data_IF_737944625046
#
_entry.id   IF_737944625046
#
_cell.length_a   1.000
_cell.length_b   1.000
_cell.length_c   1.000
_cell.angle_alpha   90.00
_cell.angle_beta   90.00
_cell.angle_gamma   90.00
#
_symmetry.space_group_name_H-M   'P 1'
#
loop_
_entity.id
_entity.type
_entity.pdbx_description
1 polymer ?
#
# COMPACT_ATOMS: atom_id res chain seq x y z
N UNK A 1 -14.58 2.85 -18.96
CA UNK A 1 -13.60 2.62 -17.49
C UNK A 1 -13.83 3.51 -16.89
N UNK A 2 -14.11 4.91 -16.99
CA UNK A 2 -14.46 6.23 -15.65
C UNK A 2 -15.77 5.58 -15.15
N UNK A 3 -16.55 5.51 -15.91
CA UNK A 3 -18.02 5.59 -15.44
C UNK A 3 -18.04 4.22 -14.38
N UNK A 4 -17.62 3.06 -15.13
CA UNK A 4 -17.67 1.95 -14.48
C UNK A 4 -16.99 2.11 -13.03
N UNK A 5 -15.79 2.46 -12.86
CA UNK A 5 -15.52 2.76 -12.15
C UNK A 5 -16.45 3.31 -10.97
N UNK A 6 -16.66 4.49 -11.36
CA UNK A 6 -17.67 5.44 -10.36
C UNK A 6 -19.10 4.71 -9.76
N UNK A 7 -19.91 3.87 -10.64
CA UNK A 7 -21.00 3.60 -10.61
C UNK A 7 -20.57 2.14 -9.48
N UNK A 8 -19.60 1.46 -9.99
CA UNK A 8 -18.88 0.34 -9.07
C UNK A 8 -18.91 0.60 -7.37
N UNK A 9 -18.29 2.02 -7.38
CA UNK A 9 -17.91 2.50 -5.76
C UNK A 9 -19.04 3.17 -5.31
N UNK A 10 -20.24 3.61 -6.27
CA UNK A 10 -21.05 4.18 -5.43
C UNK A 10 -22.35 2.85 -4.94
N UNK A 11 -22.05 1.87 -6.05
CA UNK A 11 -23.00 0.98 -5.50
C UNK A 11 -22.78 -0.09 -4.05
N UNK A 12 -21.00 0.20 -4.47
CA UNK A 12 -20.61 -0.70 -3.15
C UNK A 12 -20.71 0.11 -1.75
N UNK A 13 -20.70 1.41 -1.92
CA UNK A 13 -21.15 2.11 -0.66
C UNK A 13 -22.35 2.39 -0.48
N UNK A 14 -23.87 1.92 -1.51
CA UNK A 14 -25.20 2.21 -1.19
C UNK A 14 -25.10 0.74 -0.47
N UNK A 15 -24.36 -0.60 -0.64
CA UNK A 15 -24.68 -1.90 -0.42
C UNK A 15 -24.07 -2.21 0.97
N UNK A 16 -22.93 -1.17 0.96
CA UNK A 16 -21.97 -1.05 2.62
C UNK A 16 -22.47 -0.61 3.67
N UNK A 17 -24.00 0.08 3.58
CA UNK A 17 -24.34 0.65 4.35
C UNK A 17 -25.46 -0.70 5.32
N UNK A 18 -25.60 -1.60 4.87
CA UNK A 18 -26.75 -2.48 5.47
C UNK A 18 -26.08 -3.93 5.55
N UNK A 19 -24.83 -4.01 4.77
CA UNK A 19 -24.48 -5.80 4.60
C UNK A 19 -23.46 -5.88 4.95
N UNK A 20 -22.50 -4.71 5.47
CA UNK A 20 -20.85 -5.08 5.40
C UNK A 20 -20.16 -4.88 4.05
N UNK A 21 -18.60 -4.33 4.20
CA UNK A 21 -17.98 -4.04 3.02
C UNK A 21 -18.10 -5.14 2.09
N UNK A 22 -17.55 -6.42 2.64
CA UNK A 22 -17.08 -7.78 2.01
C UNK A 22 -18.18 -8.40 1.02
N UNK A 23 -19.39 -8.40 1.70
CA UNK A 23 -20.29 -8.82 0.87
C UNK A 23 -20.80 -7.90 -0.17
N UNK A 24 -20.78 -6.61 0.09
CA UNK A 24 -21.16 -5.28 -1.00
C UNK A 24 -20.25 -5.10 -2.23
N UNK A 25 -19.10 -5.53 -1.83
CA UNK A 25 -17.94 -5.67 -2.91
C UNK A 25 -18.62 -6.63 -3.76
N UNK A 26 -18.33 -7.95 -3.75
CA UNK A 26 -18.90 -9.11 -4.38
C UNK A 26 -20.36 -8.78 -5.03
N UNK A 27 -21.23 -8.40 -4.45
CA UNK A 27 -22.55 -8.17 -5.20
C UNK A 27 -22.61 -7.13 -6.23
N UNK A 28 -21.77 -6.19 -5.89
CA UNK A 28 -21.94 -4.78 -6.51
C UNK A 28 -20.82 -5.25 -7.89
N UNK A 29 -20.09 -6.02 -7.73
CA UNK A 29 -18.42 -6.66 -9.05
C UNK A 29 -19.90 -7.55 -9.96
N UNK A 30 -20.71 -8.79 -9.40
CA UNK A 30 -21.30 -9.38 -10.05
C UNK A 30 -22.31 -8.54 -10.76
N UNK A 31 -23.32 -7.39 -10.45
CA UNK A 31 -24.03 -6.64 -11.17
C UNK A 31 -23.43 -6.01 -11.61
N UNK A 32 -21.95 -5.61 -12.04
CA UNK A 32 -20.98 -4.37 -13.01
C UNK A 32 -20.77 -5.26 -14.08
N UNK A 33 -20.44 -6.60 -13.65
CA UNK A 33 -19.71 -7.77 -14.74
C UNK A 33 -20.28 -7.81 -15.76
N UNK A 34 -21.45 -7.74 -15.95
CA UNK A 34 -22.51 -7.93 -17.41
C UNK A 34 -22.49 -6.58 -17.81
N UNK A 35 -22.88 -5.35 -17.61
CA UNK A 35 -22.74 -3.60 -18.41
C UNK A 35 -21.21 -3.81 -18.81
N UNK A 36 -20.20 -4.14 -18.13
CA UNK A 36 -19.05 -3.88 -18.55
C UNK A 36 -18.62 -4.25 -19.73
N UNK A 37 -18.68 -6.29 -19.40
CA UNK A 37 -17.85 -6.57 -20.61
C UNK A 37 -19.21 -6.41 -21.68
N UNK A 38 -20.54 -5.92 -21.69
CA UNK A 38 -21.06 -5.82 -22.61
C UNK A 38 -20.54 -4.07 -23.43
N UNK A 39 -20.15 -3.11 -22.64
CA UNK A 39 -20.12 -1.78 -23.56
C UNK A 39 -18.36 -1.95 -23.86
N UNK A 40 -17.69 -3.03 -23.38
CA UNK A 40 -16.26 -3.18 -23.68
C UNK A 40 -15.93 -3.96 -25.02
N UNK A 41 -17.02 -5.30 -25.20
CA UNK A 41 -17.26 -5.82 -26.46
C UNK A 41 -18.02 -5.20 -27.63
N UNK A 42 -18.89 -4.15 -27.23
CA UNK A 42 -19.67 -2.91 -27.85
C UNK A 42 -19.06 -2.12 -28.67
N UNK A 43 -17.86 -1.63 -28.09
CA UNK A 43 -17.22 -0.89 -28.62
C UNK A 43 -15.67 -1.35 -28.88
N UNK A 44 -15.42 -2.58 -28.76
CA UNK A 44 -14.43 -3.30 -29.59
C UNK A 44 -15.25 -3.69 -31.07
N UNK A 45 -16.16 -4.20 -30.76
CA UNK A 45 -17.09 -4.72 -32.69
C UNK A 45 -17.27 -3.51 -32.79
N UNK A 46 -17.58 -2.41 -32.63
CA UNK A 46 -18.07 -0.97 -33.37
C UNK A 46 -16.36 -0.80 -34.07
N UNK A 47 -15.53 -1.05 -33.47
CA UNK A 47 -14.30 -0.60 -34.04
C UNK A 47 -13.37 -1.74 -35.13
N UNK A 48 -13.77 -2.93 -35.09
CA UNK A 48 -13.34 -4.10 -35.59
C UNK A 48 -13.26 -3.54 -37.15
N UNK A 49 -13.96 -3.03 -38.27
CA UNK A 49 -14.77 -2.35 -39.17
C UNK A 49 -13.43 -1.76 -39.32
N UNK A 50 -12.83 -0.72 -38.76
CA UNK A 50 -11.72 0.32 -38.87
C UNK A 50 -10.28 -0.20 -38.98
N UNK A 51 -10.32 -1.51 -38.04
CA UNK A 51 -9.30 -2.16 -38.06
C UNK A 51 -8.63 -2.89 -39.44
N UNK A 52 -9.61 -3.33 -40.57
CA UNK A 52 -10.14 -4.12 -41.79
C UNK A 52 -9.77 -2.92 -42.94
N UNK A 53 -9.80 -1.91 -43.20
CA UNK A 53 -9.77 -0.63 -43.63
C UNK A 53 -8.87 -0.37 -44.65
N UNK A 54 -8.71 -0.58 -45.63
CA UNK A 54 -7.15 -0.08 -46.09
C UNK A 54 -6.67 1.48 -46.80
N UNK A 55 -7.77 2.09 -46.50
CA UNK A 55 -7.62 3.61 -46.92
C UNK A 55 -6.73 3.95 -46.62
N UNK A 56 -5.68 5.31 -47.06
CA UNK A 56 -4.69 6.19 -46.62
C UNK A 56 -5.19 6.74 -45.50
N UNK A 57 -6.47 7.17 -45.24
CA UNK A 57 -6.43 8.02 -44.33
C UNK A 57 -6.84 6.87 -42.89
N UNK A 58 -7.36 5.89 -43.35
CA UNK A 58 -7.62 4.37 -42.16
C UNK A 58 -6.21 4.21 -41.55
N UNK A 59 -5.35 4.35 -41.99
CA UNK A 59 -3.55 4.10 -41.98
C UNK A 59 -3.52 4.91 -41.00
N UNK A 60 -3.64 5.98 -40.39
CA UNK A 60 -3.57 6.53 -39.61
C UNK A 60 -4.02 6.66 -38.29
N UNK A 61 -5.47 6.00 -38.43
CA UNK A 61 -6.28 6.03 -37.96
C UNK A 61 -6.13 4.71 -36.94
N UNK A 62 -5.26 3.41 -37.74
CA UNK A 62 -5.07 1.97 -36.94
C UNK A 62 -4.59 2.25 -35.74
N UNK A 63 -3.41 3.23 -35.80
CA UNK A 63 -2.55 2.95 -34.18
C UNK A 63 -3.54 3.60 -32.74
N UNK A 64 -4.07 4.67 -33.29
CA UNK A 64 -5.00 4.91 -31.74
C UNK A 64 -6.56 3.88 -31.91
N UNK A 65 -7.02 3.19 -33.00
CA UNK A 65 -7.75 2.25 -32.99
C UNK A 65 -7.69 0.98 -31.48
N UNK A 66 -5.93 0.83 -32.12
CA UNK A 66 -5.32 -0.61 -31.43
C UNK A 66 -5.28 -0.03 -30.21
N UNK A 67 -4.49 0.83 -29.69
CA UNK A 67 -4.34 1.70 -28.22
C UNK A 67 -5.18 1.25 -27.53
N UNK A 68 -6.87 1.96 -28.02
CA UNK A 68 -7.68 1.92 -27.17
C UNK A 68 -8.49 0.61 -27.16
N UNK A 69 -8.57 -0.23 -28.46
CA UNK A 69 -9.16 -1.63 -27.97
C UNK A 69 -8.01 -2.49 -26.85
N UNK A 70 -7.48 -2.35 -26.75
CA UNK A 70 -6.05 -2.62 -25.67
C UNK A 70 -6.69 -1.96 -24.11
N UNK A 71 -6.66 -0.50 -24.42
CA UNK A 71 -6.70 -0.25 -23.01
C UNK A 71 -8.43 -0.37 -22.53
N UNK A 72 -9.26 -0.30 -23.11
CA UNK A 72 -10.60 -0.72 -22.84
C UNK A 72 -10.47 -2.51 -22.20
N UNK A 73 -9.49 -3.35 -23.21
CA UNK A 73 -9.48 -4.85 -22.89
C UNK A 73 -9.22 -4.65 -21.51
N UNK A 74 -7.71 -4.39 -20.89
CA UNK A 74 -7.27 -4.75 -19.73
C UNK A 74 -7.93 -3.90 -19.25
N UNK A 75 -8.69 -2.33 -19.45
CA UNK A 75 -9.75 -1.38 -18.57
C UNK A 75 -10.61 -2.23 -17.67
N UNK A 76 -11.45 -3.67 -18.02
CA UNK A 76 -12.50 -4.08 -18.07
C UNK A 76 -11.58 -5.04 -16.81
N UNK A 77 -10.13 -5.39 -16.63
CA UNK A 77 -9.25 -6.18 -15.07
C UNK A 77 -9.17 -5.35 -14.35
N UNK A 78 -9.42 -4.25 -14.54
CA UNK A 78 -8.61 -2.63 -13.63
C UNK A 78 -9.58 -2.72 -12.68
N UNK A 79 -10.81 -2.12 -13.67
CA UNK A 79 -11.99 -2.06 -12.79
C UNK A 79 -12.80 -3.47 -12.31
N UNK A 80 -12.58 -4.28 -12.88
CA UNK A 80 -13.47 -5.57 -11.37
C UNK A 80 -12.50 -6.28 -10.94
N UNK A 81 -11.08 -5.90 -10.67
CA UNK A 81 -10.41 -6.34 -9.72
C UNK A 81 -9.59 -5.30 -8.97
N UNK A 82 -9.30 -4.29 -10.08
CA UNK A 82 -8.09 -3.60 -8.81
C UNK A 82 -9.12 -2.57 -8.25
N UNK A 83 -9.99 -2.32 -8.62
CA UNK A 83 -10.53 -1.17 -8.24
C UNK A 83 -11.61 -1.85 -6.37
N UNK A 84 -11.97 -3.18 -6.50
CA UNK A 84 -12.83 -3.78 -5.80
C UNK A 84 -11.49 -3.95 -4.46
N UNK A 85 -9.86 -4.34 -5.29
CA UNK A 85 -8.97 -4.59 -4.34
C UNK A 85 -8.88 -3.67 -3.32
N UNK A 86 -8.61 -2.46 -4.27
CA UNK A 86 -8.28 -0.91 -2.99
C UNK A 86 -9.24 -0.47 -2.38
N UNK A 87 -10.60 -0.66 -2.35
CA UNK A 87 -11.87 -0.64 -1.67
C UNK A 87 -11.66 -1.27 -0.07
N UNK A 88 -11.28 -2.70 -0.59
CA UNK A 88 -10.85 -3.55 0.50
C UNK A 88 -9.88 -3.20 1.44
N UNK A 89 -8.32 -2.97 0.50
CA UNK A 89 -7.35 -2.58 1.32
C UNK A 89 -7.48 -0.72 2.60
N UNK A 90 -8.50 -0.43 1.31
CA UNK A 90 -8.58 0.95 1.85
C UNK A 90 -9.11 0.62 3.19
N UNK A 91 -10.49 0.00 3.36
CA UNK A 91 -10.80 -0.34 4.78
C UNK A 91 -9.61 -0.64 5.95
N UNK A 92 -9.32 -2.35 5.24
CA UNK A 92 -8.24 -2.44 6.32
C UNK A 92 -7.18 -1.56 6.90
N UNK A 93 -6.27 -0.65 5.79
CA UNK A 93 -5.78 0.82 6.16
C UNK A 93 -6.33 1.75 7.30
N UNK A 94 -7.52 1.74 6.80
CA UNK A 94 -8.57 3.22 7.88
C UNK A 94 -8.61 2.39 9.04
N UNK A 95 -8.97 0.95 9.40
CA UNK A 95 -9.13 0.63 10.57
C UNK A 95 -7.74 0.79 11.57
N UNK A 96 -6.85 0.32 10.71
CA UNK A 96 -5.00 0.51 11.48
C UNK A 96 -4.88 1.52 11.68
N UNK A 97 -5.19 2.92 10.91
CA UNK A 97 -4.68 4.12 11.39
C UNK A 97 -5.45 4.89 11.73
N UNK A 98 -7.00 4.59 12.02
CA UNK A 98 -7.68 4.81 13.21
C UNK A 98 -7.53 4.42 14.41
N UNK A 99 -6.70 2.98 14.53
CA UNK A 99 -6.01 2.57 15.83
C UNK A 99 -5.21 3.10 15.99
N UNK A 100 -3.88 3.58 15.32
CA UNK A 100 -2.97 4.12 15.65
C UNK A 100 -2.97 5.36 16.19
N UNK A 101 -3.70 6.18 15.05
CA UNK A 101 -3.93 7.79 16.45
C UNK A 101 -4.95 7.43 16.89
N UNK A 102 -5.88 7.06 17.52
CA UNK A 102 -6.61 6.24 18.80
C UNK A 102 -4.79 6.36 19.51
N UNK A 103 -4.28 5.22 19.19
CA UNK A 103 -2.88 4.71 20.59
C UNK A 103 -2.24 5.97 20.57
N UNK A 104 -1.89 7.04 19.65
CA UNK A 104 -0.97 8.38 19.56
C UNK A 104 -1.70 9.21 20.63
N UNK A 105 -3.41 9.36 19.85
CA UNK A 105 -4.46 10.53 21.02
C UNK A 105 -4.43 9.96 22.05
N UNK A 106 -4.50 9.19 22.54
CA UNK A 106 -4.79 8.62 23.70
C UNK A 106 -3.33 8.72 24.78
N UNK A 107 -2.49 9.41 24.68
CA UNK A 107 -1.13 9.96 24.98
C UNK A 107 -0.77 10.44 26.61
N UNK A 108 -2.31 10.33 27.05
CA UNK A 108 -2.37 9.95 28.21
C UNK A 108 -2.71 8.79 29.59
N UNK A 109 -3.06 7.90 29.12
CA UNK A 109 -3.38 6.15 29.37
C UNK A 109 -3.06 5.36 29.16
N UNK A 110 -1.94 5.55 28.08
CA UNK A 110 -0.93 4.22 27.64
C UNK A 110 0.13 4.15 28.04
N UNK A 111 0.12 3.28 29.36
CA UNK A 111 1.07 2.88 30.57
C UNK A 111 2.55 3.26 29.88
N UNK A 112 3.66 2.50 30.70
CA UNK A 112 5.02 2.57 30.15
C UNK A 112 5.59 1.83 28.90
N UNK A 113 4.08 0.91 28.73
CA UNK A 113 4.43 0.18 27.21
C UNK A 113 4.55 1.27 25.64
N UNK A 114 3.16 2.41 25.95
CA UNK A 114 3.39 3.09 24.62
C UNK A 114 4.70 3.98 24.64
N UNK A 115 5.01 4.47 25.74
CA UNK A 115 6.31 5.22 25.58
C UNK A 115 7.61 4.40 25.41
N UNK A 116 7.73 3.58 25.91
CA UNK A 116 8.94 2.49 25.24
C UNK A 116 9.01 2.36 23.58
N UNK A 117 7.45 1.87 23.14
CA UNK A 117 7.04 1.70 21.63
C UNK A 117 7.53 3.43 20.83
N UNK A 118 7.12 3.93 21.37
CA UNK A 118 7.63 5.21 21.00
C UNK A 118 8.83 5.54 20.91
N UNK A 119 9.88 5.74 22.02
CA UNK A 119 11.11 5.91 22.18
C UNK A 119 11.91 4.81 21.23
N UNK A 120 11.07 3.69 20.88
CA UNK A 120 12.01 2.67 19.94
C UNK A 120 11.89 3.23 18.63
N UNK A 121 10.34 3.36 18.27
CA UNK A 121 10.06 3.95 16.91
C UNK A 121 11.54 5.27 16.59
N UNK A 122 11.50 6.27 17.49
CA UNK A 122 12.33 7.31 17.28
C UNK A 122 14.02 7.07 16.92
N UNK A 123 14.15 5.86 18.57
CA UNK A 123 15.30 5.64 18.13
C UNK A 123 15.90 4.48 16.57
N UNK A 124 15.28 3.78 16.56
CA UNK A 124 15.10 3.64 14.77
C UNK A 124 15.10 3.98 13.63
N UNK A 125 14.13 5.31 13.75
CA UNK A 125 14.30 6.10 12.64
C UNK A 125 15.24 6.96 12.68
N UNK A 126 16.02 7.50 14.14
CA UNK A 126 17.41 7.95 14.19
C UNK A 126 18.42 7.21 13.50
N UNK A 127 18.68 6.06 14.06
CA UNK A 127 19.65 4.62 13.82
C UNK A 127 19.63 4.46 11.87
N UNK A 128 18.32 4.46 11.21
CA UNK A 128 18.09 4.49 9.84
C UNK A 128 18.67 5.38 9.11
N UNK A 129 17.99 6.93 9.94
CA UNK A 129 18.66 8.10 9.08
C UNK A 129 20.14 8.50 9.20
N UNK A 130 20.51 7.86 10.64
CA UNK A 130 22.63 7.82 10.26
C UNK A 130 23.10 6.62 9.63
N UNK A 131 22.43 5.46 9.42
CA UNK A 131 22.36 4.17 8.38
C UNK A 131 22.89 4.28 7.02
N UNK A 132 21.50 4.18 6.68
CA UNK A 132 20.75 4.41 5.29
C UNK A 132 20.73 5.64 4.67
N UNK A 133 20.03 6.42 5.48
CA UNK A 133 19.97 7.53 5.16
C UNK A 133 21.73 8.24 4.72
N UNK A 134 21.95 8.36 5.54
CA UNK A 134 23.92 8.84 5.43
C UNK A 134 24.47 8.35 4.41
N UNK A 135 24.17 6.95 4.02
CA UNK A 135 24.93 6.18 2.86
C UNK A 135 24.42 6.52 1.85
N UNK A 136 22.91 7.16 1.56
CA UNK A 136 22.66 7.60 0.11
C UNK A 136 22.76 9.52 -0.19
N UNK A 137 23.09 9.58 1.14
CA UNK A 137 23.43 11.12 0.02
C UNK A 137 24.76 11.77 0.46
N UNK A 138 25.62 10.72 0.98
CA UNK A 138 27.33 11.36 1.27
C UNK A 138 28.02 10.29 0.73
N UNK A 139 27.93 8.63 0.14
CA UNK A 139 28.04 7.78 -0.44
C UNK A 139 29.12 7.36 1.01
N UNK A 140 29.05 7.72 2.33
CA UNK A 140 30.02 7.12 3.20
C UNK A 140 28.80 6.37 4.67
N UNK A 141 29.18 5.95 5.09
CA UNK A 141 28.71 5.44 6.23
C UNK A 141 29.38 6.36 7.55
N UNK A 142 28.35 7.07 8.39
CA UNK A 142 28.76 7.48 9.66
C UNK A 142 29.45 7.28 10.49
N UNK A 143 29.61 5.83 10.79
CA UNK A 143 30.53 5.03 11.70
C UNK A 143 31.15 4.03 11.18
N UNK A 144 31.86 4.31 9.78
CA UNK A 144 32.56 3.63 9.29
C UNK A 144 33.52 4.13 8.06
N UNK A 145 34.56 5.11 8.07
CA UNK A 145 35.05 5.60 7.29
C UNK A 145 36.15 4.55 6.35
N UNK A 146 35.50 3.59 5.66
CA UNK A 146 35.88 2.93 4.80
C UNK A 146 35.34 3.01 3.36
N UNK A 147 35.96 3.37 2.40
CA UNK A 147 35.91 3.44 1.30
C UNK A 147 36.08 2.48 0.63
N UNK A 148 34.18 1.95 0.35
CA UNK A 148 35.06 0.21 -0.48
C UNK A 148 34.45 0.66 -1.53
N UNK A 149 35.21 0.03 -2.86
CA UNK A 149 33.97 -0.21 -4.27
C UNK A 149 32.65 -0.21 -4.14
N UNK A 150 32.33 0.21 -5.26
CA UNK A 150 30.63 0.43 -5.02
C UNK A 150 30.07 -0.78 -5.40
N UNK A 151 30.91 -1.88 -5.46
CA UNK A 151 30.01 -3.18 -6.25
C UNK A 151 30.06 -4.02 -4.37
N UNK A 152 30.46 -3.71 -3.50
CA UNK A 152 29.80 -4.21 -2.27
C UNK A 152 29.66 -3.60 -1.17
N UNK A 153 29.70 -2.18 -0.93
CA UNK A 153 28.88 -1.34 -0.02
C UNK A 153 28.09 -1.26 0.34
N UNK A 154 27.13 -1.63 -0.95
CA UNK A 154 25.32 -1.54 -0.29
C UNK A 154 25.26 -2.39 0.57
N UNK A 155 25.61 -3.66 0.30
CA UNK A 155 25.70 -4.87 1.01
C UNK A 155 25.91 -4.92 1.81
N UNK A 156 27.29 -4.31 2.72
CA UNK A 156 27.98 -4.20 3.88
C UNK A 156 26.46 -3.09 4.70
N UNK A 157 26.41 -2.07 3.82
CA UNK A 157 25.67 -1.21 4.71
C UNK A 157 24.12 -1.61 5.49
N UNK A 158 23.02 -2.54 4.20
CA UNK A 158 22.32 -3.59 4.73
C UNK A 158 22.57 -3.90 6.16
N UNK A 159 23.51 -4.89 5.91
CA UNK A 159 23.92 -6.03 6.84
C UNK A 159 23.97 -5.19 8.59
N UNK A 160 24.78 -4.09 8.12
CA UNK A 160 25.30 -3.45 9.22
C UNK A 160 23.88 -2.41 9.69
N UNK A 161 23.02 -2.22 8.83
CA UNK A 161 21.71 -1.36 9.73
C UNK A 161 20.88 -2.80 9.94
N UNK A 162 20.65 -3.77 9.10
CA UNK A 162 20.13 -4.91 9.92
C UNK A 162 20.35 -5.94 11.17
N UNK A 163 21.97 -5.72 10.89
CA UNK A 163 22.53 -6.26 12.65
C UNK A 163 22.11 -4.76 13.64
N UNK A 164 22.34 -3.67 13.01
CA UNK A 164 21.80 -2.85 14.39
C UNK A 164 20.28 -2.50 14.62
N UNK A 165 19.48 -2.78 13.44
CA UNK A 165 18.02 -2.54 13.84
C UNK A 165 17.58 -3.69 14.48
N UNK A 166 17.86 -4.87 14.44
CA UNK A 166 17.87 -6.19 15.35
C UNK A 166 18.17 -5.78 16.77
N UNK A 167 19.55 -5.77 16.94
CA UNK A 167 19.66 -5.08 18.17
C UNK A 167 18.97 -3.98 19.09
N UNK A 168 18.83 -3.09 18.17
CA UNK A 168 17.80 -1.77 18.65
C UNK A 168 15.84 -2.63 18.98
N UNK A 169 15.89 -3.42 18.21
CA UNK A 169 14.44 -4.58 18.48
C UNK A 169 14.59 -5.28 19.74
N UNK A 170 15.71 -6.02 19.50
CA UNK A 170 16.02 -7.02 21.02
C UNK A 170 16.04 -5.68 22.34
N UNK A 171 16.93 -5.05 22.43
CA UNK A 171 17.13 -4.05 23.56
C UNK A 171 15.59 -3.23 24.20
N UNK A 172 14.98 -2.90 22.88
CA UNK A 172 13.67 -2.38 23.27
C UNK A 172 12.24 -3.16 23.70
N UNK A 173 12.74 -4.42 22.88
CA UNK A 173 11.50 -5.50 23.72
C UNK A 173 11.89 -6.41 25.69
N UNK A 174 13.24 -6.06 25.76
CA UNK A 174 13.75 -6.45 26.88
C UNK A 174 13.18 -5.20 27.81
N UNK A 175 13.61 -3.78 27.19
CA UNK A 175 13.17 -2.47 28.18
C UNK A 175 11.72 -2.76 28.75
N UNK A 176 10.54 -2.81 27.48
CA UNK A 176 9.48 -3.16 27.61
C UNK A 176 8.84 -4.50 28.14
N UNK A 177 9.47 -5.51 28.51
CA UNK A 177 9.28 -6.77 29.01
C UNK A 177 9.92 -6.40 30.80
N UNK A 178 10.57 -6.07 30.87
CA UNK A 178 11.32 -5.33 32.01
C UNK A 178 10.01 -3.99 32.88
N UNK A 179 9.68 -2.97 31.84
CA UNK A 179 8.51 -2.43 32.30
C UNK A 179 7.41 -2.93 32.73
N UNK A 180 6.80 -3.90 32.10
CA UNK A 180 5.59 -4.87 32.58
C UNK A 180 5.99 -5.60 33.43
N UNK A 181 6.86 -6.15 33.95
CA UNK A 181 7.44 -6.91 35.09
C UNK A 181 7.29 -5.96 36.52
N UNK A 182 7.77 -4.86 36.16
CA UNK A 182 7.58 -4.17 37.49
C UNK A 182 6.48 -3.15 37.43
N UNK A 183 5.86 -2.74 36.47
CA UNK A 183 4.32 -2.52 36.68
C UNK A 183 3.07 -3.49 37.33
N UNK A 184 3.62 -4.93 37.22
CA UNK A 184 3.03 -5.62 38.01
C UNK A 184 2.91 -5.75 39.13
N UNK A 185 4.28 -5.84 39.51
CA UNK A 185 4.75 -5.17 41.36
C UNK A 185 3.93 -4.40 42.36
N UNK A 186 3.32 -3.39 41.41
CA UNK A 186 2.53 -2.03 42.56
C UNK A 186 1.13 -2.27 42.59
N UNK A 187 0.87 -3.41 41.98
CA UNK A 187 -0.76 -3.43 42.02
C UNK A 187 -1.14 -4.53 42.99
N UNK A 188 -0.37 -5.13 43.76
CA UNK A 188 0.31 -6.19 44.74
C UNK A 188 0.45 -5.87 46.22
N UNK A 189 0.24 -4.04 46.47
CA UNK A 189 0.47 -4.01 47.77
C UNK A 189 -0.52 -2.98 47.96
#
# INVERSE_FOLDING_TARGET
>A
IINDSIVLVSTVDEYGHNRGLRPAIVDAVCDRLRPVMLTTLTTVLGLAPLLYEGSAEAEFLKPTVITLCYGLGFGVFMVLLVVPALLAAGQDLSHSLRAGRRALLAGRRGGPAFAASAALALALTGWFALTLGAQMVSGQMAFIPVTLPETGAAGLAFAVFALGAGVLTVIAYVIAALLRLTAGRHAAR
#
